data_IF_330305356985
#
_entry.id   IF_330305356985
#
_cell.length_a   1.000
_cell.length_b   1.000
_cell.length_c   1.000
_cell.angle_alpha   90.00
_cell.angle_beta   90.00
_cell.angle_gamma   90.00
#
_symmetry.space_group_name_H-M   'P 1'
#
loop_
_entity.id
_entity.type
_entity.pdbx_description
1 polymer ?
#
# COMPACT_ATOMS: atom_id res chain seq x y z
N UNK A 1 -3.87 -31.88 7.27
CA UNK A 1 -4.16 -30.23 6.12
C UNK A 1 -3.30 -28.96 7.01
N UNK A 2 -3.91 -28.73 7.90
CA UNK A 2 -3.33 -27.55 8.66
C UNK A 2 -1.91 -27.13 8.62
N UNK A 3 -1.28 -28.79 8.41
CA UNK A 3 0.89 -27.89 8.22
C UNK A 3 1.06 -27.23 6.33
N UNK A 4 0.25 -27.96 5.70
CA UNK A 4 0.34 -27.19 4.14
C UNK A 4 -0.40 -25.74 3.72
N UNK A 5 -1.13 -25.61 4.96
CA UNK A 5 -1.79 -23.97 5.02
C UNK A 5 -1.89 -23.89 6.15
N UNK A 6 -1.38 -22.94 6.66
CA UNK A 6 -0.91 -22.46 8.07
C UNK A 6 -1.55 -21.24 8.20
N UNK A 7 -2.15 -21.69 9.50
CA UNK A 7 -2.70 -19.75 9.47
C UNK A 7 -1.97 -18.63 9.57
N UNK A 8 -2.30 -17.57 9.00
CA UNK A 8 -1.70 -16.55 8.92
C UNK A 8 -2.25 -14.99 9.62
N UNK A 9 -1.81 -13.82 10.33
CA UNK A 9 -2.43 -12.52 10.53
C UNK A 9 -3.10 -12.18 9.13
N UNK A 10 -2.67 -12.49 7.62
CA UNK A 10 -2.75 -12.09 6.63
C UNK A 10 -3.98 -13.28 5.98
N UNK A 11 -3.60 -14.22 6.31
CA UNK A 11 -4.70 -15.39 5.52
C UNK A 11 -3.85 -17.05 5.33
N UNK A 12 -4.37 -18.19 4.98
CA UNK A 12 -3.75 -19.19 5.15
C UNK A 12 -2.63 -19.50 3.45
N UNK A 13 -1.64 -20.22 4.38
CA UNK A 13 -0.25 -20.57 3.47
C UNK A 13 0.90 -20.35 4.29
N UNK A 14 1.80 -20.86 3.40
CA UNK A 14 3.17 -20.89 4.19
C UNK A 14 3.66 -19.39 3.18
N UNK A 15 3.36 -19.13 2.58
CA UNK A 15 3.95 -17.96 1.98
C UNK A 15 3.40 -16.81 2.93
N UNK A 16 2.22 -16.34 2.78
CA UNK A 16 1.12 -15.18 3.53
C UNK A 16 1.92 -15.40 5.02
N UNK A 17 2.15 -16.53 5.84
CA UNK A 17 3.07 -16.83 7.02
C UNK A 17 4.30 -16.32 7.12
N UNK A 18 5.21 -16.37 6.26
CA UNK A 18 6.49 -15.85 6.40
C UNK A 18 6.37 -14.54 6.12
N UNK A 19 5.77 -13.96 4.99
CA UNK A 19 5.11 -12.05 5.23
C UNK A 19 4.90 -11.72 6.52
N UNK A 20 3.81 -12.28 6.82
CA UNK A 20 3.12 -11.67 8.37
C UNK A 20 4.30 -11.91 9.24
N UNK A 21 5.12 -13.14 9.39
CA UNK A 21 5.72 -13.40 10.48
C UNK A 21 7.00 -12.45 10.58
N UNK A 22 8.03 -12.55 9.26
CA UNK A 22 8.99 -12.21 9.03
C UNK A 22 9.03 -10.69 8.23
N UNK A 23 8.91 -9.64 8.19
CA UNK A 23 8.83 -9.12 7.93
C UNK A 23 10.19 -8.06 7.75
N UNK A 24 11.14 -8.49 8.65
CA UNK A 24 12.71 -7.90 8.33
C UNK A 24 13.13 -8.87 7.26
N UNK A 25 13.41 -10.19 7.32
CA UNK A 25 13.26 -11.25 6.43
C UNK A 25 12.86 -10.72 5.27
N UNK A 26 11.55 -10.49 4.95
CA UNK A 26 11.30 -10.09 3.26
C UNK A 26 12.08 -8.63 3.14
N UNK A 27 12.26 -7.97 4.01
CA UNK A 27 13.28 -7.00 3.73
C UNK A 27 14.55 -7.15 2.76
N UNK A 28 15.35 -8.16 2.95
CA UNK A 28 16.68 -8.40 2.29
C UNK A 28 16.48 -9.08 1.07
N UNK A 29 15.06 -9.32 0.44
CA UNK A 29 14.83 -10.25 -0.71
C UNK A 29 15.31 -8.90 -1.83
N UNK A 30 15.42 -9.11 -2.79
CA UNK A 30 15.69 -8.59 -4.04
C UNK A 30 14.43 -7.23 -4.41
N UNK A 31 14.66 -5.92 -4.40
CA UNK A 31 13.74 -4.84 -5.32
C UNK A 31 12.69 -5.37 -5.96
N UNK A 32 12.95 -5.98 -6.69
CA UNK A 32 12.27 -6.57 -7.92
C UNK A 32 11.27 -7.65 -7.52
N UNK A 33 11.55 -8.81 -6.72
CA UNK A 33 11.48 -9.62 -5.99
C UNK A 33 9.97 -9.25 -4.75
N UNK A 34 10.31 -7.76 -4.25
CA UNK A 34 9.55 -7.42 -3.27
C UNK A 34 8.53 -6.70 -4.21
N UNK A 35 8.47 -5.77 -4.70
CA UNK A 35 7.66 -5.73 -5.81
C UNK A 35 6.36 -6.42 -6.07
N UNK A 36 7.18 -7.18 -7.12
CA UNK A 36 6.04 -8.27 -7.52
C UNK A 36 5.44 -9.13 -6.35
N UNK A 37 5.88 -9.59 -5.77
CA UNK A 37 5.20 -9.92 -4.32
C UNK A 37 4.04 -9.48 -3.26
N UNK A 38 4.32 -8.14 -3.63
CA UNK A 38 3.30 -6.71 -2.46
C UNK A 38 2.32 -6.27 -3.95
N UNK A 39 2.29 -6.80 -5.06
CA UNK A 39 2.13 -6.64 -6.19
C UNK A 39 0.77 -7.61 -6.38
N UNK A 40 1.29 -9.05 -5.96
CA UNK A 40 0.11 -9.93 -6.56
C UNK A 40 -0.38 -10.96 -5.28
N UNK A 41 0.29 -10.58 -3.80
CA UNK A 41 -0.18 -11.14 -2.85
C UNK A 41 -1.58 -10.46 -2.61
N UNK A 42 -2.47 -11.46 -2.32
CA UNK A 42 -3.83 -11.31 -1.32
C UNK A 42 -4.86 -10.85 -2.65
N UNK A 43 -4.92 -10.80 -3.46
CA UNK A 43 -5.57 -9.65 -4.69
C UNK A 43 -7.11 -9.19 -4.12
N UNK A 44 -8.22 -8.88 -4.99
CA UNK A 44 -9.36 -8.40 -4.03
C UNK A 44 -10.11 -9.76 -3.83
N UNK A 45 -10.39 -9.98 -3.02
CA UNK A 45 -11.68 -10.76 -2.40
C UNK A 45 -13.06 -10.52 -2.11
N UNK A 46 -14.14 -10.85 -2.80
CA UNK A 46 -15.71 -10.93 -2.10
C UNK A 46 -15.92 -11.75 -1.20
N UNK A 47 -16.89 -11.55 -0.51
CA UNK A 47 -17.75 -12.35 0.98
C UNK A 47 -18.07 -13.57 -0.12
N UNK A 48 -17.63 -14.32 0.68
CA UNK A 48 -18.09 -15.84 -0.13
C UNK A 48 -19.92 -15.96 -0.13
N UNK A 49 -20.40 -15.17 0.82
CA UNK A 49 -21.86 -15.25 0.27
C UNK A 49 -22.38 -14.42 -0.03
N UNK A 50 -21.77 -13.61 -1.22
CA UNK A 50 -22.46 -12.87 -2.42
C UNK A 50 -21.98 -13.19 -3.78
N UNK A 51 -21.48 -14.58 -3.92
CA UNK A 51 -21.45 -14.79 -5.39
C UNK A 51 -22.05 -15.51 -5.74
N UNK A 52 -23.26 -16.32 -5.00
CA UNK A 52 -24.73 -16.89 -6.22
C UNK A 52 -25.74 -15.80 -6.24
N UNK A 53 -25.43 -14.63 -5.28
CA UNK A 53 -26.75 -13.21 -5.76
C UNK A 53 -25.48 -12.76 -7.20
N UNK A 54 -24.59 -12.82 -7.20
CA UNK A 54 -23.46 -12.12 -8.43
C UNK A 54 -23.83 -12.76 -9.30
N UNK A 55 -23.08 -14.25 -9.29
CA UNK A 55 -23.05 -14.88 -10.85
C UNK A 55 -24.64 -14.97 -11.40
N UNK A 56 -25.93 -15.15 -10.40
CA UNK A 56 -26.95 -15.08 -11.28
C UNK A 56 -27.43 -13.65 -11.42
N UNK A 57 -27.38 -12.99 -11.22
CA UNK A 57 -28.12 -11.08 -11.54
C UNK A 57 -27.17 -10.20 -12.15
N UNK A 58 -25.85 -10.64 -12.18
CA UNK A 58 -25.18 -9.69 -12.54
C UNK A 58 -24.46 -9.87 -14.35
N UNK A 59 -23.96 -9.69 -15.10
CA UNK A 59 -23.15 -9.73 -16.26
C UNK A 59 -22.34 -9.80 -15.94
N UNK A 60 -21.68 -10.95 -16.09
CA UNK A 60 -19.57 -10.70 -15.55
C UNK A 60 -19.21 -10.55 -17.20
N UNK A 61 -18.26 -8.84 -17.04
CA UNK A 61 -17.27 -9.17 -18.49
C UNK A 61 -15.82 -9.13 -17.73
N UNK A 62 -14.99 -10.18 -17.92
CA UNK A 62 -13.94 -10.09 -17.44
C UNK A 62 -12.71 -10.54 -18.14
N UNK A 63 -11.77 -10.61 -17.61
CA UNK A 63 -10.04 -10.71 -18.71
C UNK A 63 -10.02 -9.70 -19.60
N UNK A 64 -10.34 -8.20 -19.48
CA UNK A 64 -10.26 -7.62 -20.27
C UNK A 64 -9.55 -6.04 -19.05
N UNK A 65 -9.50 -5.10 -19.94
CA UNK A 65 -8.90 -4.03 -19.76
C UNK A 65 -9.73 -2.72 -20.73
N UNK A 66 -9.43 -1.63 -19.17
CA UNK A 66 -10.67 -0.39 -19.88
C UNK A 66 -9.22 0.16 -20.78
N UNK A 67 -9.52 0.80 -21.75
CA UNK A 67 -8.38 1.52 -23.03
C UNK A 67 -8.88 2.79 -22.78
N UNK A 68 -10.30 3.12 -23.20
CA UNK A 68 -10.71 4.59 -22.88
C UNK A 68 -12.02 4.80 -22.02
N UNK A 69 -12.69 6.05 -21.82
CA UNK A 69 -13.59 6.06 -21.26
C UNK A 69 -13.97 7.42 -21.83
N UNK A 70 -15.43 7.54 -22.15
CA UNK A 70 -16.06 9.07 -22.78
C UNK A 70 -16.90 9.17 -22.09
N UNK A 71 -17.28 10.45 -22.20
CA UNK A 71 -19.16 11.22 -21.57
C UNK A 71 -19.38 11.46 -23.28
N UNK A 72 -20.19 10.49 -23.25
CA UNK A 72 -21.10 10.75 -24.88
C UNK A 72 -22.54 10.82 -25.07
N UNK A 73 -23.50 11.90 -25.34
CA UNK A 73 -24.58 11.86 -25.05
C UNK A 73 -25.19 11.86 -23.38
N UNK A 74 -24.54 12.17 -22.86
CA UNK A 74 -25.03 11.76 -21.40
C UNK A 74 -24.62 10.46 -20.96
N UNK A 75 -24.36 9.49 -21.37
CA UNK A 75 -23.54 8.28 -20.94
C UNK A 75 -22.20 7.96 -21.03
N UNK A 76 -21.48 7.07 -20.05
CA UNK A 76 -20.41 6.72 -20.34
C UNK A 76 -19.74 5.44 -21.11
N UNK A 77 -18.98 6.05 -22.75
CA UNK A 77 -18.99 4.42 -23.19
C UNK A 77 -17.42 4.20 -22.86
N UNK A 78 -17.22 2.75 -22.39
CA UNK A 78 -16.30 2.36 -21.96
C UNK A 78 -15.63 1.36 -23.68
N UNK A 79 -14.21 1.56 -23.70
CA UNK A 79 -13.45 0.55 -24.52
C UNK A 79 -12.71 -0.20 -23.76
N UNK A 80 -13.42 -1.36 -23.83
CA UNK A 80 -12.27 -3.04 -23.49
C UNK A 80 -11.31 -3.15 -24.33
N UNK A 81 -10.64 -3.70 -23.82
CA UNK A 81 -9.47 -4.76 -24.68
C UNK A 81 -9.13 -5.98 -23.87
N UNK A 82 -9.43 -7.12 -24.50
CA UNK A 82 -9.23 -8.61 -24.08
C UNK A 82 -7.70 -8.75 -24.67
N UNK A 83 -6.97 -9.93 -24.12
CA UNK A 83 -5.87 -10.05 -24.27
C UNK A 83 -5.87 -10.70 -25.67
N UNK A 84 -6.93 -11.45 -26.38
CA UNK A 84 -7.16 -12.32 -27.44
C UNK A 84 -6.89 -10.76 -28.48
N UNK A 85 -6.90 -9.26 -28.57
CA UNK A 85 -7.01 -8.41 -28.92
C UNK A 85 -8.51 -7.86 -29.75
N UNK A 86 -9.44 -8.68 -29.27
CA UNK A 86 -11.02 -8.67 -29.40
C UNK A 86 -10.97 -7.09 -28.57
N UNK A 87 -11.83 -5.99 -28.95
CA UNK A 87 -12.32 -5.06 -28.69
C UNK A 87 -13.87 -5.06 -28.38
N UNK A 88 -14.05 -4.29 -27.40
CA UNK A 88 -15.92 -3.91 -27.45
C UNK A 88 -15.96 -2.69 -26.35
N UNK A 89 -16.98 -1.95 -27.32
CA UNK A 89 -17.67 -0.85 -26.41
C UNK A 89 -18.73 -1.74 -25.32
N UNK A 90 -18.85 -0.88 -23.98
CA UNK A 90 -19.70 -0.97 -23.17
C UNK A 90 -20.30 0.64 -22.99
N UNK A 91 -22.00 0.59 -22.80
CA UNK A 91 -22.40 1.93 -22.63
C UNK A 91 -22.71 1.60 -21.05
N UNK A 92 -22.60 2.64 -20.79
CA UNK A 92 -23.32 2.95 -18.98
C UNK A 92 -23.92 4.19 -18.66
N UNK A 93 -25.10 3.83 -17.85
CA UNK A 93 -25.34 5.57 -17.02
C UNK A 93 -23.98 6.42 -16.19
N UNK A 94 -23.28 5.09 -15.36
CA UNK A 94 -22.61 5.25 -14.13
C UNK A 94 -21.71 4.30 -13.83
N UNK A 95 -20.37 4.75 -14.16
CA UNK A 95 -19.04 3.97 -13.72
C UNK A 95 -18.53 4.00 -12.47
N UNK A 96 -18.39 3.33 -11.27
CA UNK A 96 -17.62 3.07 -9.82
C UNK A 96 -16.05 2.42 -10.61
N UNK A 97 -15.28 3.47 -9.93
CA UNK A 97 -14.28 3.02 -10.33
C UNK A 97 -13.35 2.22 -9.09
N UNK A 98 -13.30 1.13 -8.26
CA UNK A 98 -13.20 0.26 -7.73
C UNK A 98 -11.76 -0.34 -7.80
N UNK A 99 -10.63 0.55 -8.05
CA UNK A 99 -9.40 0.49 -8.47
C UNK A 99 -8.16 0.29 -7.52
N UNK A 100 -8.76 0.60 -6.28
CA UNK A 100 -8.09 0.52 -5.43
C UNK A 100 -7.01 1.64 -5.29
N UNK A 101 -5.79 1.88 -4.34
CA UNK A 101 -4.71 2.74 -4.07
C UNK A 101 -3.43 2.42 -4.59
N UNK A 102 -3.35 3.66 -4.84
CA UNK A 102 -1.32 3.53 -5.42
C UNK A 102 -0.62 3.90 -4.08
N UNK A 103 0.61 3.69 -3.70
CA UNK A 103 1.53 4.50 -2.69
C UNK A 103 2.17 5.47 -3.90
N UNK A 104 2.33 7.16 -3.43
CA UNK A 104 2.88 7.75 -3.96
C UNK A 104 3.38 8.79 -3.86
N UNK A 105 4.29 9.15 -3.07
CA UNK A 105 5.27 10.38 -2.55
C UNK A 105 4.68 11.33 -2.92
N UNK A 106 4.52 11.87 -4.57
CA UNK A 106 4.84 13.19 -4.62
C UNK A 106 2.95 13.74 -4.73
N UNK A 107 2.08 12.73 -4.02
CA UNK A 107 0.71 12.91 -3.85
C UNK A 107 0.78 13.59 -1.79
N UNK A 108 1.63 13.28 -1.74
CA UNK A 108 1.93 14.00 -0.26
C UNK A 108 2.21 15.00 -0.17
N UNK A 109 1.36 16.03 -0.99
CA UNK A 109 1.15 17.65 -0.64
C UNK A 109 1.51 18.25 0.88
N UNK A 110 1.09 17.69 1.95
CA UNK A 110 0.99 18.08 3.06
C UNK A 110 3.01 18.24 3.67
N UNK A 111 3.80 17.17 2.78
CA UNK A 111 5.20 17.24 3.05
C UNK A 111 5.47 18.63 1.79
N UNK A 112 6.40 19.53 2.52
CA UNK A 112 7.14 20.57 1.96
C UNK A 112 7.91 19.88 0.87
N UNK A 113 7.85 21.08 -0.19
CA UNK A 113 8.90 19.82 -1.59
C UNK A 113 9.98 19.75 -1.68
N UNK A 114 10.42 19.98 -0.69
CA UNK A 114 11.92 20.45 -0.56
C UNK A 114 12.51 18.69 0.53
N UNK A 115 11.58 18.85 1.34
CA UNK A 115 11.65 16.96 2.34
C UNK A 115 10.99 16.47 1.10
N UNK A 116 10.09 16.24 0.31
CA UNK A 116 9.72 15.62 -0.76
C UNK A 116 10.49 14.75 -1.37
N UNK A 117 11.49 15.79 -1.99
CA UNK A 117 12.16 15.60 -3.26
C UNK A 117 13.47 14.64 -2.69
N UNK A 118 13.38 14.74 -1.34
CA UNK A 118 14.83 13.65 -0.73
C UNK A 118 14.56 12.61 -0.42
N UNK A 119 12.99 12.43 -0.18
CA UNK A 119 12.55 10.59 -0.14
C UNK A 119 13.19 10.19 -1.20
N UNK A 120 14.16 9.26 -1.31
CA UNK A 120 14.48 8.28 -2.35
C UNK A 120 13.47 7.07 -2.41
N UNK A 121 12.79 6.77 -3.41
CA UNK A 121 11.45 6.11 -4.26
C UNK A 121 11.82 5.08 -4.65
N UNK A 122 11.15 3.93 -4.51
CA UNK A 122 10.90 2.82 -5.58
C UNK A 122 9.53 2.88 -5.94
N UNK A 123 9.09 3.18 -7.20
CA UNK A 123 8.06 2.84 -8.22
C UNK A 123 6.42 3.53 -7.28
N UNK A 124 7.46 4.87 -6.61
CA UNK A 124 6.74 6.03 -5.81
C UNK A 124 6.29 5.56 -4.53
N UNK A 125 6.94 4.44 -3.77
CA UNK A 125 6.86 4.09 -2.58
C UNK A 125 8.05 4.43 -1.98
N UNK A 126 8.58 5.28 -1.03
CA UNK A 126 9.75 5.10 -0.28
C UNK A 126 10.63 3.78 0.06
N UNK A 127 11.72 4.55 -0.06
CA UNK A 127 12.67 3.19 0.56
C UNK A 127 13.17 3.65 1.29
N UNK A 128 12.73 2.21 1.95
CA UNK A 128 12.83 2.29 4.00
C UNK A 128 14.06 1.83 4.27
N UNK A 129 14.94 2.25 5.41
CA UNK A 129 15.91 1.28 6.47
C UNK A 129 15.23 0.00 7.10
N UNK A 130 15.86 -0.51 7.91
CA UNK A 130 15.16 -1.46 8.86
C UNK A 130 14.53 -1.01 9.79
N UNK A 131 14.63 0.49 9.64
CA UNK A 131 13.71 0.95 11.45
C UNK A 131 12.26 1.78 11.07
N UNK A 132 11.94 1.57 9.73
CA UNK A 132 11.00 2.23 9.15
C UNK A 132 11.37 3.65 8.59
N UNK A 133 12.77 4.14 8.47
CA UNK A 133 13.07 5.69 8.77
C UNK A 133 13.73 5.41 7.08
N UNK A 134 13.21 6.58 6.29
CA UNK A 134 13.21 7.04 5.04
C UNK A 134 15.07 7.53 4.80
N UNK A 135 15.15 8.13 3.27
CA UNK A 135 16.48 8.90 3.24
C UNK A 135 16.53 9.79 3.75
N UNK A 136 15.57 10.71 4.59
CA UNK A 136 15.12 11.97 5.10
C UNK A 136 15.19 11.48 6.44
N UNK A 137 16.46 11.85 7.24
CA UNK A 137 16.78 11.42 8.75
C UNK A 137 15.44 12.14 9.76
N UNK A 138 14.93 11.39 10.92
CA UNK A 138 13.84 11.28 11.26
C UNK A 138 12.72 10.90 10.62
N UNK A 139 12.67 10.99 9.27
CA UNK A 139 11.13 10.76 8.62
C UNK A 139 11.07 9.39 8.64
N UNK A 140 9.80 8.89 9.48
CA UNK A 140 9.32 7.20 8.78
C UNK A 140 8.05 7.24 8.03
N UNK A 141 7.83 6.10 7.59
CA UNK A 141 6.55 5.89 7.23
C UNK A 141 6.26 4.20 7.40
N UNK A 142 5.08 4.45 7.67
CA UNK A 142 4.63 3.06 8.12
C UNK A 142 2.93 2.73 7.44
N UNK A 143 2.34 0.88 7.74
CA UNK A 143 1.21 0.79 6.71
C UNK A 143 1.68 0.66 5.33
N UNK A 144 0.81 1.04 4.53
CA UNK A 144 0.84 0.36 3.48
C UNK A 144 1.92 1.40 2.10
N UNK A 145 2.72 2.32 3.16
CA UNK A 145 3.84 3.03 2.31
C UNK A 145 5.21 2.03 2.86
N UNK A 146 5.07 1.39 3.53
CA UNK A 146 6.04 0.76 3.95
C UNK A 146 5.89 -0.71 3.23
N UNK A 147 4.82 -1.07 2.68
CA UNK A 147 4.46 -2.41 1.95
C UNK A 147 5.89 -2.67 0.86
N UNK A 148 6.26 -2.18 0.59
CA UNK A 148 7.50 -2.22 -0.46
C UNK A 148 8.84 -2.73 -0.01
N UNK A 149 9.18 -2.18 1.30
CA UNK A 149 10.13 -2.44 2.48
C UNK A 149 9.87 -3.84 2.94
N UNK A 150 8.70 -3.94 4.03
CA UNK A 150 8.49 -4.91 4.53
C UNK A 150 7.42 -6.08 4.40
N UNK A 151 6.51 -5.78 3.07
CA UNK A 151 5.79 -6.99 2.02
C UNK A 151 4.22 -6.88 2.69
N UNK A 152 3.77 -7.70 2.20
CA UNK A 152 2.38 -7.55 2.19
C UNK A 152 1.23 -7.44 3.86
N UNK A 153 2.00 -7.74 4.61
CA UNK A 153 1.70 -7.33 6.19
C UNK A 153 1.41 -5.83 6.32
N UNK A 154 2.01 -5.44 5.61
CA UNK A 154 1.83 -3.72 5.75
C UNK A 154 0.72 -3.02 5.61
N UNK A 155 -0.39 -3.66 4.30
CA UNK A 155 -1.66 -3.65 4.19
C UNK A 155 -2.86 -4.11 4.87
N UNK A 156 -2.10 -4.45 6.14
CA UNK A 156 -3.13 -5.46 7.03
C UNK A 156 -2.64 -4.63 8.61
N UNK A 157 -4.15 -4.49 9.35
CA UNK A 157 -3.78 -4.10 10.75
C UNK A 157 -3.02 -4.88 11.47
N UNK A 158 -2.91 -6.09 11.26
CA UNK A 158 -2.04 -7.42 11.73
C UNK A 158 -0.21 -6.55 11.60
N UNK A 159 0.04 -6.09 10.99
CA UNK A 159 1.29 -5.55 10.58
C UNK A 159 1.73 -4.42 11.77
N UNK A 160 0.89 -3.58 12.33
CA UNK A 160 0.44 -2.44 13.40
C UNK A 160 1.32 -3.02 15.00
N UNK A 161 1.20 -4.28 15.25
CA UNK A 161 2.08 -4.53 16.08
C UNK A 161 3.33 -4.67 15.89
N UNK A 162 3.84 -4.98 14.88
CA UNK A 162 5.18 -5.39 14.19
C UNK A 162 5.86 -4.25 14.45
N UNK A 163 5.67 -3.13 13.79
CA UNK A 163 5.60 -1.59 13.47
C UNK A 163 5.89 -0.81 14.70
N UNK A 164 4.94 -0.95 15.37
CA UNK A 164 4.91 0.03 16.61
C UNK A 164 6.02 -0.24 17.34
N UNK A 165 6.23 -1.72 17.64
CA UNK A 165 7.11 -2.28 18.78
C UNK A 165 8.95 -2.14 18.15
N UNK A 166 9.06 -1.85 16.53
CA UNK A 166 10.47 -1.57 16.13
C UNK A 166 10.56 -0.02 16.13
N UNK A 167 9.71 0.60 15.58
CA UNK A 167 9.93 2.08 15.75
C UNK A 167 10.01 2.81 17.09
N UNK A 168 9.12 2.41 18.44
CA UNK A 168 9.54 2.27 19.46
C UNK A 168 10.53 2.00 20.52
N UNK A 169 11.53 1.05 19.62
CA UNK A 169 12.96 0.55 20.04
C UNK A 169 14.10 1.43 19.28
N UNK A 170 13.58 1.71 18.04
CA UNK A 170 14.55 2.51 17.45
C UNK A 170 14.51 3.83 17.84
N UNK A 171 12.99 5.00 18.29
CA UNK A 171 13.37 6.22 19.02
C UNK A 171 13.99 5.89 20.33
N UNK A 172 13.82 5.18 21.30
CA UNK A 172 14.30 5.00 22.66
C UNK A 172 15.62 5.02 22.41
N UNK A 173 16.49 4.54 21.42
CA UNK A 173 17.88 3.97 21.10
C UNK A 173 18.31 5.17 20.39
N UNK A 174 17.77 6.21 19.81
CA UNK A 174 17.97 7.43 19.09
C UNK A 174 18.00 8.40 20.29
N UNK A 175 16.78 8.47 21.21
CA UNK A 175 17.21 9.52 21.88
C UNK A 175 18.26 9.60 23.38
N UNK A 176 18.29 8.03 23.78
CA UNK A 176 19.32 7.91 24.45
C UNK A 176 20.70 8.10 23.91
N UNK A 177 20.70 8.55 22.61
CA UNK A 177 22.35 9.12 21.63
C UNK A 177 22.40 10.16 21.54
N UNK A 178 21.20 10.90 21.67
CA UNK A 178 21.36 12.67 21.48
C UNK A 178 19.95 13.17 22.12
N UNK A 179 20.07 13.59 23.42
CA UNK A 179 18.95 14.40 23.82
C UNK A 179 19.24 15.34 23.27
N UNK A 180 17.80 15.69 22.22
CA UNK A 180 17.58 16.84 21.91
C UNK A 180 17.08 17.78 22.54
N UNK A 181 18.04 18.81 23.02
CA UNK A 181 18.06 20.04 24.29
C UNK A 181 17.20 20.92 22.88
N UNK A 182 16.23 20.99 22.62
CA UNK A 182 15.43 22.01 22.47
C UNK A 182 15.47 23.45 22.97
N UNK A 183 16.43 24.62 22.55
CA UNK A 183 15.71 25.77 23.33
C UNK A 183 14.44 26.02 23.34
N UNK A 184 13.76 26.16 24.09
CA UNK A 184 12.68 26.81 24.15
C UNK A 184 12.38 28.50 23.07
N UNK A 185 11.77 28.28 22.24
CA UNK A 185 11.94 29.91 22.30
C UNK A 185 10.60 30.31 22.98
N UNK A 186 11.42 31.79 23.27
CA UNK A 186 10.20 32.91 24.06
C UNK A 186 8.85 33.18 23.69
N UNK A 187 8.27 32.41 23.91
CA UNK A 187 6.87 32.67 23.94
C UNK A 187 6.23 34.45 23.49
N UNK A 188 6.34 35.03 22.41
CA UNK A 188 6.28 36.55 22.65
C UNK A 188 5.51 36.60 23.03
N UNK A 189 5.17 37.17 24.31
CA UNK A 189 3.72 37.87 25.13
C UNK A 189 3.44 39.19 24.32
N UNK A 190 2.01 39.15 23.33
CA UNK A 190 1.67 40.40 22.94
C UNK A 190 1.45 41.04 24.31
N UNK A 191 1.52 41.92 24.45
CA UNK A 191 1.02 43.15 25.45
C UNK A 191 -0.26 43.94 24.87
N UNK A 192 -1.06 44.06 25.59
CA UNK A 192 -2.33 44.71 25.66
C UNK A 192 -2.56 45.91 24.45
#
# INVERSE_FOLDING_TARGET
ERIRKPQSGIGPGLKTKLYADAPNLFRLLPEQTRLDIVRRTLGPAGGWFTKDKLMKNVPLVLGCTTERAEARDGKVHLHLRWTDGKQQEIVADHVIAATGYKVNMERLKFLNPAIRSRVKTLQGSPVLSSNFESSVPNLHFVGIAAATSFGPVMRFAFGAGFTARKLAQSMHKSATKSPATLPASRVVTAAK
#
